data_IF_243541827824
#
_entry.id   IF_243541827824
#
_cell.length_a   1.000
_cell.length_b   1.000
_cell.length_c   1.000
_cell.angle_alpha   90.00
_cell.angle_beta   90.00
_cell.angle_gamma   90.00
#
_symmetry.space_group_name_H-M   'P 1'
#
loop_
_entity.id
_entity.type
_entity.pdbx_description
1 polymer ?
#
# COMPACT_ATOMS: atom_id res chain seq x y z
N UNK A 1 35.46 -76.40 66.19
CA UNK A 1 35.46 -75.40 64.77
C UNK A 1 36.62 -75.42 64.83
N UNK A 2 37.96 -75.47 63.45
CA UNK A 2 39.69 -75.66 63.90
C UNK A 2 39.42 -73.96 63.23
N UNK A 3 40.43 -73.31 63.70
CA UNK A 3 40.83 -71.96 63.55
C UNK A 3 41.07 -71.72 61.75
N UNK A 4 41.42 -72.73 61.12
CA UNK A 4 41.48 -72.46 59.67
C UNK A 4 40.21 -72.07 58.81
N UNK A 5 39.03 -73.04 59.48
CA UNK A 5 37.62 -72.40 58.77
C UNK A 5 37.03 -70.96 59.22
N UNK A 6 37.51 -70.58 60.35
CA UNK A 6 37.08 -69.50 60.93
C UNK A 6 38.00 -68.35 59.72
N UNK A 7 39.12 -68.22 59.93
CA UNK A 7 40.09 -67.45 59.16
C UNK A 7 39.37 -67.67 57.20
N UNK A 8 39.27 -68.85 56.56
CA UNK A 8 38.55 -68.89 55.33
C UNK A 8 37.27 -68.34 55.29
N UNK A 9 35.93 -68.68 56.46
CA UNK A 9 34.86 -67.41 56.35
C UNK A 9 35.10 -65.88 56.40
N UNK A 10 36.03 -65.64 57.26
CA UNK A 10 36.77 -64.20 57.27
C UNK A 10 37.00 -63.92 55.52
N UNK A 11 37.90 -64.55 55.23
CA UNK A 11 38.48 -64.20 53.73
C UNK A 11 37.26 -64.29 52.60
N UNK A 12 36.42 -64.88 52.93
CA UNK A 12 35.11 -64.91 51.81
C UNK A 12 34.57 -64.16 51.89
N UNK A 13 34.28 -63.93 53.22
CA UNK A 13 33.23 -62.34 53.71
C UNK A 13 33.67 -61.29 53.20
N UNK A 14 34.74 -60.57 53.33
CA UNK A 14 35.63 -59.51 52.71
C UNK A 14 35.84 -59.85 51.47
N UNK A 15 35.61 -61.02 50.70
CA UNK A 15 36.01 -60.92 49.41
C UNK A 15 34.40 -60.62 48.81
N UNK A 16 33.36 -61.24 49.54
CA UNK A 16 31.67 -60.92 49.30
C UNK A 16 32.03 -59.60 49.24
N UNK A 17 32.08 -58.79 50.23
CA UNK A 17 31.85 -57.36 50.78
C UNK A 17 32.65 -56.31 49.46
N UNK A 18 34.10 -56.89 49.68
CA UNK A 18 34.54 -56.02 48.06
C UNK A 18 33.71 -56.53 46.75
N UNK A 19 33.55 -57.98 46.45
CA UNK A 19 32.51 -57.40 45.26
C UNK A 19 31.47 -57.02 45.14
N UNK A 20 30.74 -56.83 46.38
CA UNK A 20 29.52 -56.32 46.17
C UNK A 20 29.76 -54.53 46.23
N UNK A 21 30.45 -53.67 47.06
CA UNK A 21 31.22 -52.81 47.25
C UNK A 21 31.38 -52.39 45.43
N UNK A 22 31.91 -53.32 44.86
CA UNK A 22 32.84 -53.30 43.42
C UNK A 22 31.34 -53.23 42.67
N UNK A 23 30.64 -54.04 42.56
CA UNK A 23 29.23 -53.68 42.01
C UNK A 23 28.15 -53.23 42.17
N UNK A 24 28.18 -52.05 43.16
CA UNK A 24 27.25 -51.13 43.63
C UNK A 24 28.10 -49.69 42.68
N UNK A 25 29.27 -50.10 42.98
CA UNK A 25 30.06 -48.49 42.10
C UNK A 25 30.15 -49.02 40.91
N UNK A 26 30.26 -49.95 40.26
CA UNK A 26 29.87 -50.41 38.59
C UNK A 26 28.41 -49.62 38.12
N UNK A 27 27.76 -49.86 38.91
CA UNK A 27 26.16 -50.19 39.45
C UNK A 27 25.95 -48.24 38.96
N UNK A 28 26.03 -47.68 40.09
CA UNK A 28 26.21 -46.14 39.78
C UNK A 28 26.99 -45.51 38.80
N UNK A 29 28.14 -45.89 38.38
CA UNK A 29 28.96 -45.54 36.63
C UNK A 29 28.04 -45.52 35.80
N UNK A 30 27.04 -46.58 35.69
CA UNK A 30 26.77 -47.52 34.53
C UNK A 30 25.20 -46.19 34.77
N UNK A 31 24.45 -45.87 35.54
CA UNK A 31 23.33 -45.02 35.80
C UNK A 31 23.64 -43.59 35.76
N UNK A 32 24.96 -43.55 35.71
CA UNK A 32 25.38 -42.03 35.90
C UNK A 32 25.74 -41.52 34.04
N UNK A 33 25.88 -42.57 33.37
CA UNK A 33 26.60 -42.82 32.10
C UNK A 33 24.88 -42.60 30.75
N UNK A 34 24.00 -43.84 31.76
CA UNK A 34 22.75 -43.98 30.98
C UNK A 34 21.74 -42.30 31.02
N UNK A 35 21.83 -42.05 32.06
CA UNK A 35 21.68 -40.57 32.77
C UNK A 35 21.89 -39.38 31.70
N UNK A 36 23.59 -39.34 31.75
CA UNK A 36 23.93 -38.46 30.93
C UNK A 36 23.44 -38.69 29.48
N UNK A 37 23.33 -39.89 28.42
CA UNK A 37 23.24 -40.58 27.40
C UNK A 37 21.22 -40.07 27.34
N UNK A 38 20.59 -40.05 28.41
CA UNK A 38 19.56 -39.72 28.18
C UNK A 38 19.12 -38.02 28.37
N UNK A 39 19.85 -37.19 28.65
CA UNK A 39 19.98 -35.81 28.94
C UNK A 39 20.31 -35.53 27.45
N UNK A 40 21.44 -35.97 26.71
CA UNK A 40 22.21 -35.98 25.39
C UNK A 40 20.84 -36.27 24.43
N UNK A 41 19.96 -37.44 24.74
CA UNK A 41 18.73 -37.51 23.64
C UNK A 41 18.22 -36.50 23.84
N UNK A 42 17.49 -36.29 25.44
CA UNK A 42 16.57 -34.87 24.93
C UNK A 42 17.21 -33.99 24.69
N UNK A 43 18.19 -33.09 24.56
CA UNK A 43 18.86 -31.99 24.57
C UNK A 43 18.56 -32.12 22.72
N UNK A 44 19.26 -33.31 22.14
CA UNK A 44 19.34 -33.50 20.46
C UNK A 44 17.99 -33.35 19.96
N UNK A 45 16.73 -34.28 20.80
CA UNK A 45 15.14 -33.68 20.73
C UNK A 45 14.78 -32.31 20.49
N UNK A 46 15.27 -31.33 21.38
CA UNK A 46 14.90 -30.60 21.34
C UNK A 46 15.27 -29.52 20.47
N UNK A 47 16.94 -29.50 20.29
CA UNK A 47 17.53 -28.75 18.86
C UNK A 47 16.95 -29.03 17.28
N UNK A 48 16.51 -30.57 17.17
CA UNK A 48 15.45 -31.02 16.37
C UNK A 48 14.01 -30.43 15.95
N UNK A 49 13.75 -30.20 16.88
CA UNK A 49 11.91 -29.46 16.83
C UNK A 49 12.32 -27.95 16.94
N UNK A 50 13.39 -27.45 16.96
CA UNK A 50 13.50 -26.08 16.82
C UNK A 50 13.64 -25.38 15.11
N UNK A 51 12.53 -24.53 14.78
CA UNK A 51 12.62 -23.81 13.28
C UNK A 51 14.00 -23.02 13.12
N UNK A 52 14.98 -23.53 13.55
CA UNK A 52 16.18 -22.25 13.69
C UNK A 52 17.31 -23.69 12.91
N UNK A 53 18.31 -23.26 11.98
CA UNK A 53 19.72 -23.70 11.77
C UNK A 53 20.49 -23.35 12.97
N UNK A 54 20.90 -24.35 13.51
CA UNK A 54 22.11 -24.25 14.64
C UNK A 54 23.75 -25.00 14.19
N UNK A 55 24.28 -24.38 13.78
CA UNK A 55 26.11 -24.67 12.85
C UNK A 55 26.87 -24.30 14.03
N UNK A 56 27.77 -25.23 14.53
CA UNK A 56 28.86 -25.13 15.21
C UNK A 56 29.75 -24.97 13.85
N UNK A 57 30.76 -23.93 14.41
CA UNK A 57 32.27 -23.62 12.76
C UNK A 57 33.50 -23.26 13.72
N UNK A 58 34.20 -23.48 12.89
CA UNK A 58 35.41 -23.30 13.45
C UNK A 58 35.77 -21.36 12.86
N UNK A 59 37.00 -21.15 13.17
CA UNK A 59 37.56 -19.80 12.50
C UNK A 59 37.92 -19.87 11.31
N UNK A 60 37.71 -21.19 10.46
CA UNK A 60 38.44 -20.74 9.06
C UNK A 60 36.09 -21.12 8.17
N UNK A 61 35.42 -20.24 9.38
CA UNK A 61 34.06 -20.89 8.80
C UNK A 61 33.52 -22.20 8.30
N UNK A 62 34.29 -23.07 8.61
CA UNK A 62 33.89 -24.51 8.44
C UNK A 62 32.71 -25.11 9.26
N UNK A 63 31.95 -25.82 9.09
CA UNK A 63 30.56 -25.80 10.00
C UNK A 63 31.26 -27.58 10.72
N UNK A 64 31.59 -27.30 11.67
CA UNK A 64 32.21 -28.72 12.54
C UNK A 64 30.60 -29.57 12.79
N UNK A 65 30.00 -28.79 13.13
CA UNK A 65 28.36 -29.81 13.77
C UNK A 65 26.75 -29.20 12.93
N UNK A 66 26.23 -29.59 13.27
CA UNK A 66 24.44 -29.01 12.44
C UNK A 66 23.32 -29.77 12.73
N UNK A 67 22.40 -29.02 13.29
CA UNK A 67 20.79 -29.91 13.11
C UNK A 67 20.32 -29.60 11.36
N UNK A 68 21.10 -29.13 10.51
CA UNK A 68 20.69 -28.43 9.26
C UNK A 68 19.61 -30.24 8.65
N UNK A 69 20.95 -31.07 8.50
CA UNK A 69 20.12 -32.62 8.02
C UNK A 69 18.97 -32.69 8.20
N UNK A 70 18.96 -33.00 9.76
CA UNK A 70 17.74 -33.48 10.71
C UNK A 70 16.24 -32.83 10.17
N UNK A 71 16.41 -31.10 10.10
CA UNK A 71 15.53 -29.95 10.14
C UNK A 71 15.09 -30.31 8.42
N UNK A 72 16.01 -30.95 7.72
CA UNK A 72 15.64 -30.50 6.35
C UNK A 72 15.27 -32.28 5.68
N UNK A 73 15.19 -33.31 6.55
CA UNK A 73 15.20 -34.33 6.62
C UNK A 73 15.95 -35.19 5.49
N UNK A 74 17.23 -34.89 5.58
CA UNK A 74 18.20 -35.37 4.85
C UNK A 74 19.23 -36.28 5.72
N UNK A 75 19.52 -37.20 4.50
CA UNK A 75 20.89 -38.49 5.46
C UNK A 75 22.20 -37.79 5.91
N UNK A 76 22.38 -37.76 7.21
CA UNK A 76 23.07 -37.15 8.04
C UNK A 76 24.70 -37.71 7.17
N UNK A 77 25.43 -36.68 6.63
CA UNK A 77 26.85 -37.61 6.18
C UNK A 77 27.47 -38.13 7.38
N UNK A 78 27.98 -39.10 7.04
CA UNK A 78 29.09 -40.32 7.96
C UNK A 78 30.50 -39.33 7.67
N UNK A 79 30.91 -38.73 8.30
CA UNK A 79 32.47 -38.44 7.93
C UNK A 79 32.76 -36.85 8.29
N UNK A 80 31.27 -35.86 9.01
CA UNK A 80 31.44 -34.60 9.10
C UNK A 80 31.32 -33.71 8.09
N UNK A 81 30.90 -32.68 8.55
CA UNK A 81 30.33 -31.74 7.28
C UNK A 81 31.50 -30.71 7.21
N UNK A 82 32.27 -30.97 5.98
CA UNK A 82 33.16 -29.90 5.76
C UNK A 82 32.96 -29.00 4.75
N UNK A 83 31.67 -28.83 4.79
CA UNK A 83 30.94 -27.63 3.77
C UNK A 83 31.50 -26.16 5.17
N UNK A 84 31.32 -24.88 3.97
CA UNK A 84 31.14 -24.03 4.91
C UNK A 84 29.60 -23.32 5.15
N UNK A 85 29.31 -22.26 5.67
CA UNK A 85 28.03 -21.82 6.05
C UNK A 85 27.25 -21.13 4.61
N UNK A 86 27.60 -21.50 3.95
CA UNK A 86 26.74 -20.59 2.67
C UNK A 86 26.41 -21.69 1.88
N UNK A 87 27.65 -22.47 2.03
CA UNK A 87 27.64 -23.52 0.99
C UNK A 87 26.93 -24.75 1.28
N UNK A 88 26.75 -25.39 2.66
CA UNK A 88 25.68 -25.68 3.65
C UNK A 88 24.21 -24.72 3.47
N UNK A 89 23.80 -23.93 3.22
CA UNK A 89 22.45 -23.20 3.43
C UNK A 89 22.72 -22.94 1.69
N UNK A 90 23.09 -23.52 1.09
CA UNK A 90 22.80 -23.21 -0.52
C UNK A 90 22.80 -21.54 -1.19
N UNK A 91 23.53 -20.89 -0.63
CA UNK A 91 24.05 -19.58 -1.04
C UNK A 91 24.44 -19.59 -2.34
N UNK A 92 23.33 -19.01 -3.42
CA UNK A 92 23.97 -18.61 -4.80
C UNK A 92 25.24 -18.43 -4.91
N UNK A 93 26.06 -17.04 -4.07
CA UNK A 93 27.20 -16.66 -4.57
C UNK A 93 28.14 -17.66 -4.06
N UNK A 94 28.19 -18.75 -2.87
CA UNK A 94 28.31 -19.31 -2.50
C UNK A 94 28.83 -20.68 -3.73
N UNK A 95 27.92 -21.31 -4.35
CA UNK A 95 27.77 -22.02 -5.28
C UNK A 95 28.36 -21.48 -6.77
N UNK A 96 27.88 -20.40 -6.93
CA UNK A 96 28.51 -20.14 -7.97
C UNK A 96 30.21 -19.40 -8.11
N UNK A 97 30.70 -19.40 -6.63
CA UNK A 97 32.28 -19.45 -7.05
C UNK A 97 32.62 -20.91 -6.60
N UNK A 98 32.07 -22.00 -6.22
CA UNK A 98 32.55 -22.96 -5.58
C UNK A 98 32.52 -23.51 -4.30
N UNK A 99 32.97 -22.49 -3.46
CA UNK A 99 32.82 -22.04 -2.15
C UNK A 99 32.57 -20.89 -1.66
N UNK A 100 31.97 -20.95 -0.26
CA UNK A 100 31.64 -19.71 0.45
C UNK A 100 32.72 -18.95 0.75
N UNK A 101 32.53 -17.37 0.46
CA UNK A 101 33.74 -16.79 0.34
C UNK A 101 34.71 -16.22 -1.04
N UNK A 102 34.62 -17.28 -2.05
CA UNK A 102 35.43 -17.01 -3.30
C UNK A 102 34.81 -15.99 -4.23
N UNK A 103 33.47 -15.62 -3.87
CA UNK A 103 32.81 -14.37 -4.51
C UNK A 103 33.02 -13.35 -4.40
N UNK A 104 33.22 -12.31 -5.20
CA UNK A 104 33.64 -11.16 -5.12
C UNK A 104 32.36 -10.54 -4.14
N UNK A 105 31.43 -10.86 -3.94
CA UNK A 105 30.11 -10.23 -2.90
C UNK A 105 30.57 -10.72 -1.78
N UNK A 106 31.34 -11.90 -1.74
CA UNK A 106 31.48 -12.06 -0.55
C UNK A 106 31.75 -11.32 0.61
N UNK A 107 32.60 -10.43 0.30
CA UNK A 107 33.53 -9.61 0.58
C UNK A 107 32.95 -8.36 1.51
N UNK A 108 31.26 -7.87 0.92
CA UNK A 108 30.45 -7.26 1.07
C UNK A 108 29.19 -7.97 2.18
N UNK A 109 29.48 -9.42 2.28
CA UNK A 109 28.47 -10.59 3.37
C UNK A 109 28.46 -9.97 4.79
N UNK A 110 27.14 -9.47 5.14
CA UNK A 110 27.86 -8.87 6.50
C UNK A 110 27.84 -10.21 7.84
N UNK A 111 27.13 -11.58 7.01
CA UNK A 111 26.99 -12.49 8.18
C UNK A 111 28.56 -12.89 8.02
N UNK A 112 29.30 -13.16 6.87
CA UNK A 112 30.83 -13.37 6.87
C UNK A 112 31.58 -12.03 7.96
N UNK A 113 31.24 -10.91 7.54
CA UNK A 113 31.93 -10.22 8.47
C UNK A 113 31.27 -9.49 9.87
N UNK A 114 30.33 -10.17 10.01
CA UNK A 114 29.67 -10.03 11.58
C UNK A 114 30.61 -11.46 11.93
N UNK A 115 30.98 -12.58 11.26
CA UNK A 115 31.28 -13.54 11.97
C UNK A 115 32.54 -13.42 12.07
N UNK A 116 33.51 -12.91 11.53
CA UNK A 116 35.04 -12.77 11.35
C UNK A 116 35.31 -11.94 12.59
N UNK A 117 34.92 -10.28 12.87
CA UNK A 117 34.99 -9.72 13.91
C UNK A 117 34.35 -10.21 15.16
N UNK A 118 33.86 -11.26 15.22
CA UNK A 118 33.39 -11.65 16.43
C UNK A 118 34.36 -12.43 17.14
N UNK A 119 34.59 -13.67 16.25
CA UNK A 119 36.33 -14.31 16.45
C UNK A 119 37.24 -13.85 16.54
N UNK A 120 37.71 -12.38 16.27
CA UNK A 120 38.50 -11.24 16.02
C UNK A 120 38.74 -11.02 17.61
N UNK A 121 37.20 -10.48 17.84
CA UNK A 121 37.19 -9.96 19.28
C UNK A 121 37.07 -10.76 20.63
N UNK A 122 36.89 -12.22 20.15
CA UNK A 122 35.91 -13.15 20.95
C UNK A 122 34.78 -12.46 21.85
N UNK A 123 34.00 -11.95 20.68
CA UNK A 123 32.78 -11.71 21.25
C UNK A 123 31.69 -12.27 20.55
N UNK A 124 30.48 -12.94 21.11
CA UNK A 124 28.59 -12.83 20.56
C UNK A 124 28.14 -11.72 19.84
N UNK A 125 27.04 -11.98 18.75
CA UNK A 125 26.55 -10.93 18.19
C UNK A 125 25.37 -11.67 18.20
N UNK A 126 24.17 -10.68 17.87
CA UNK A 126 22.64 -10.97 18.17
C UNK A 126 22.12 -10.31 17.03
N UNK A 127 20.79 -11.04 16.65
CA UNK A 127 20.20 -10.56 15.69
C UNK A 127 20.69 -9.83 14.42
N UNK A 128 21.51 -10.16 13.78
CA UNK A 128 22.24 -9.81 12.89
C UNK A 128 21.14 -10.13 11.11
N UNK A 129 19.94 -9.07 10.91
CA UNK A 129 19.51 -9.49 9.67
C UNK A 129 20.30 -9.08 8.93
N UNK A 130 19.51 -10.07 7.33
CA UNK A 130 20.26 -10.03 6.58
C UNK A 130 19.67 -10.81 5.40
N UNK A 131 19.71 -9.85 4.11
CA UNK A 131 18.78 -10.65 2.54
C UNK A 131 20.15 -11.26 1.62
N UNK A 132 19.32 -13.23 2.16
CA UNK A 132 20.34 -13.69 1.14
C UNK A 132 19.25 -14.34 0.16
N UNK A 133 20.34 -14.89 -1.30
CA UNK A 133 19.38 -15.45 -2.67
C UNK A 133 19.79 -16.79 -2.16
N UNK A 134 19.20 -17.33 -2.28
CA UNK A 134 19.45 -19.34 -2.02
C UNK A 134 18.79 -20.07 -3.24
N UNK A 135 19.78 -20.97 -4.02
CA UNK A 135 19.25 -21.93 -4.70
C UNK A 135 18.69 -23.28 -4.35
N UNK A 136 17.93 -24.04 -4.93
CA UNK A 136 17.09 -24.83 -4.71
C UNK A 136 17.93 -25.77 -4.74
N UNK A 137 17.58 -27.41 -4.41
CA UNK A 137 18.60 -28.02 -4.16
C UNK A 137 18.97 -28.69 -6.06
N UNK A 138 18.06 -28.52 -7.01
CA UNK A 138 18.41 -28.89 -7.88
C UNK A 138 19.12 -27.17 -8.85
N UNK A 139 19.33 -26.59 -8.37
CA UNK A 139 20.37 -24.90 -9.05
C UNK A 139 19.54 -24.10 -10.05
N UNK A 140 17.89 -25.01 -10.36
CA UNK A 140 17.08 -24.11 -11.14
C UNK A 140 16.89 -23.33 -10.47
N UNK A 141 16.25 -22.74 -9.48
CA UNK A 141 15.15 -21.79 -8.80
C UNK A 141 16.22 -21.16 -8.21
N UNK A 142 16.53 -19.45 -7.71
CA UNK A 142 16.50 -18.34 -6.97
C UNK A 142 15.31 -17.92 -6.09
N UNK A 143 15.31 -18.56 -4.81
CA UNK A 143 14.53 -18.17 -3.86
C UNK A 143 15.10 -17.03 -2.83
N UNK A 144 14.44 -15.65 -2.62
CA UNK A 144 15.50 -14.72 -1.88
C UNK A 144 14.60 -14.89 -0.11
N UNK A 145 15.54 -14.99 0.64
CA UNK A 145 15.64 -15.19 1.80
C UNK A 145 15.98 -14.53 2.43
N UNK A 146 15.07 -13.59 4.22
CA UNK A 146 15.52 -12.82 5.00
C UNK A 146 15.96 -13.49 6.31
N UNK A 147 16.77 -13.47 6.65
CA UNK A 147 17.25 -14.60 7.92
C UNK A 147 18.02 -13.54 9.25
N UNK A 148 17.51 -13.99 9.92
CA UNK A 148 18.37 -13.32 11.38
C UNK A 148 19.24 -14.33 11.78
N UNK A 149 20.49 -14.12 12.08
CA UNK A 149 21.55 -14.86 12.42
C UNK A 149 22.23 -14.12 13.89
N UNK A 150 22.67 -14.94 14.64
CA UNK A 150 22.54 -14.68 15.98
C UNK A 150 24.20 -16.15 15.69
N UNK A 151 25.58 -15.14 16.60
CA UNK A 151 26.69 -16.20 16.87
C UNK A 151 27.00 -15.69 18.13
N UNK A 152 26.92 -17.08 19.02
CA UNK A 152 27.82 -16.81 20.35
C UNK A 152 29.18 -17.60 20.14
N UNK A 153 30.39 -16.94 20.89
CA UNK A 153 31.49 -17.38 20.88
C UNK A 153 31.79 -18.20 21.71
N UNK A 154 33.02 -19.17 21.83
CA UNK A 154 33.11 -20.31 22.55
C UNK A 154 34.20 -20.83 22.34
N UNK A 155 35.19 -20.88 23.72
CA UNK A 155 36.60 -21.81 23.37
C UNK A 155 36.13 -22.93 24.18
N UNK A 156 36.51 -23.80 23.39
CA UNK A 156 35.96 -25.50 23.89
C UNK A 156 37.87 -25.93 23.57
N UNK A 157 38.51 -26.54 24.85
CA UNK A 157 39.70 -27.11 25.23
C UNK A 157 40.70 -26.45 24.39
N UNK A 158 40.49 -24.93 24.14
CA UNK A 158 41.61 -24.32 23.65
C UNK A 158 41.31 -23.98 21.99
N UNK A 159 40.37 -24.34 21.54
CA UNK A 159 40.26 -23.89 20.27
C UNK A 159 38.85 -23.00 20.37
N UNK A 160 38.78 -22.52 19.63
CA UNK A 160 37.87 -20.92 19.45
C UNK A 160 37.01 -21.65 18.18
N UNK A 161 35.44 -21.63 18.63
CA UNK A 161 34.42 -22.14 18.23
C UNK A 161 33.50 -20.67 18.31
N UNK A 162 32.19 -21.00 17.21
CA UNK A 162 31.18 -20.22 17.25
C UNK A 162 29.55 -21.14 16.83
N UNK A 163 28.77 -20.71 18.04
CA UNK A 163 27.81 -21.35 17.57
C UNK A 163 26.73 -20.08 17.13
N UNK A 164 26.28 -20.46 15.81
CA UNK A 164 25.52 -20.08 14.50
C UNK A 164 24.28 -20.16 15.63
N UNK A 165 22.78 -19.45 14.99
CA UNK A 165 21.44 -19.71 15.24
C UNK A 165 21.15 -18.81 13.40
N UNK A 166 20.46 -19.59 12.91
CA UNK A 166 20.10 -18.76 11.66
C UNK A 166 19.06 -18.95 11.67
N UNK A 167 17.76 -18.18 11.32
CA UNK A 167 16.23 -18.49 11.27
C UNK A 167 16.21 -17.41 10.25
N UNK A 168 14.83 -18.32 9.75
CA UNK A 168 14.57 -17.62 7.77
C UNK A 168 13.39 -16.77 8.76
N UNK A 169 13.20 -15.44 8.57
CA UNK A 169 12.48 -14.45 8.64
C UNK A 169 11.45 -14.03 7.48
N UNK A 170 11.69 -14.66 6.59
CA UNK A 170 10.88 -14.12 5.32
C UNK A 170 9.62 -13.73 5.10
N UNK A 171 8.70 -14.87 5.84
CA UNK A 171 7.25 -14.91 5.74
C UNK A 171 6.92 -13.82 6.96
N UNK A 172 8.05 -13.84 8.28
CA UNK A 172 7.52 -12.37 9.19
C UNK A 172 7.85 -11.19 8.60
N UNK A 173 9.12 -10.83 7.62
CA UNK A 173 9.35 -9.69 7.23
C UNK A 173 8.28 -9.27 6.14
N UNK A 174 7.68 -10.12 5.38
CA UNK A 174 7.09 -9.82 4.24
C UNK A 174 5.29 -9.66 4.78
N UNK A 175 4.96 -10.13 5.84
CA UNK A 175 3.65 -9.60 6.58
C UNK A 175 4.05 -8.51 7.10
N UNK A 176 5.38 -8.11 7.84
CA UNK A 176 5.36 -6.88 8.41
C UNK A 176 5.41 -5.89 6.99
N UNK A 177 5.88 -5.93 5.94
CA UNK A 177 5.73 -5.05 4.86
C UNK A 177 4.90 -4.95 4.42
N UNK A 178 3.82 -5.58 4.60
CA UNK A 178 2.38 -5.35 4.07
C UNK A 178 1.52 -4.75 4.59
N UNK A 179 1.72 -5.18 6.24
CA UNK A 179 0.98 -4.10 7.23
C UNK A 179 1.80 -2.89 7.61
N UNK A 180 2.81 -2.52 7.00
CA UNK A 180 2.91 -1.21 7.14
C UNK A 180 2.67 -0.64 5.17
N UNK A 181 2.33 -1.30 4.45
CA UNK A 181 1.57 -0.26 3.32
C UNK A 181 0.44 -0.37 3.81
N UNK A 182 -0.23 -1.00 4.11
CA UNK A 182 -1.69 -1.22 4.47
C UNK A 182 -2.06 0.39 5.61
N UNK A 183 -1.45 0.17 6.31
CA UNK A 183 -1.26 1.27 7.55
C UNK A 183 -0.71 2.65 6.73
N UNK A 184 -0.16 2.85 6.06
CA UNK A 184 0.16 4.34 5.09
C UNK A 184 -0.75 4.45 4.50
N UNK A 185 -1.56 3.34 3.71
CA UNK A 185 -2.66 3.88 3.07
C UNK A 185 -4.08 3.90 4.24
N UNK A 186 -4.05 3.40 5.50
CA UNK A 186 -5.14 3.87 5.95
C UNK A 186 -4.62 5.60 6.74
N UNK A 187 -3.43 5.49 6.82
CA UNK A 187 -3.35 6.93 7.75
C UNK A 187 -3.16 7.70 6.51
N UNK A 188 -2.90 8.22 5.50
CA UNK A 188 -3.15 8.95 4.15
C UNK A 188 -4.79 9.00 3.77
N UNK A 189 -5.41 8.02 3.92
CA UNK A 189 -7.11 8.01 4.04
C UNK A 189 -7.63 9.12 5.15
N UNK A 190 -7.10 8.44 6.18
CA UNK A 190 -7.45 9.58 7.57
C UNK A 190 -7.35 11.08 7.31
N UNK A 191 -5.79 11.13 7.14
CA UNK A 191 -5.85 12.48 6.46
C UNK A 191 -6.47 13.08 5.31
N UNK A 192 -6.61 12.72 4.37
CA UNK A 192 -7.34 13.05 3.29
C UNK A 192 -8.93 13.20 3.87
N UNK A 193 -9.11 12.39 4.49
CA UNK A 193 -10.89 12.45 5.31
C UNK A 193 -10.88 13.87 5.92
N UNK A 194 -9.67 14.21 7.12
CA UNK A 194 -9.60 15.12 7.94
C UNK A 194 -9.65 16.37 7.10
N UNK A 195 -8.71 16.60 6.08
CA UNK A 195 -8.45 17.82 4.94
C UNK A 195 -10.11 18.00 4.41
N UNK A 196 -10.53 17.05 4.16
CA UNK A 196 -12.04 17.52 3.78
C UNK A 196 -13.05 17.40 4.39
N UNK A 197 -13.29 17.33 5.92
CA UNK A 197 -13.86 18.01 6.58
C UNK A 197 -13.60 19.43 7.12
N UNK A 198 -12.04 19.32 6.88
CA UNK A 198 -12.12 20.47 7.80
C UNK A 198 -12.36 21.72 6.26
N UNK A 199 -12.01 21.50 5.08
CA UNK A 199 -12.28 22.57 4.06
C UNK A 199 -13.81 22.67 3.53
N UNK A 200 -14.80 21.90 3.91
CA UNK A 200 -15.64 21.56 3.87
C UNK A 200 -16.25 22.47 4.56
N UNK A 201 -15.64 22.60 6.14
CA UNK A 201 -16.63 23.46 7.24
C UNK A 201 -15.99 24.81 6.57
N UNK A 202 -14.95 25.27 5.91
CA UNK A 202 -14.49 26.20 5.54
C UNK A 202 -15.33 26.93 4.85
N UNK A 203 -16.03 26.48 3.71
CA UNK A 203 -16.58 26.42 2.34
C UNK A 203 -18.27 26.72 2.80
N UNK A 204 -18.58 25.79 3.80
CA UNK A 204 -19.91 26.17 4.44
C UNK A 204 -19.96 27.22 5.16
N UNK A 205 -18.96 28.25 5.83
CA UNK A 205 -19.32 29.14 6.99
C UNK A 205 -18.79 30.35 6.50
N UNK A 206 -18.07 30.48 5.44
CA UNK A 206 -18.00 32.00 4.42
C UNK A 206 -19.36 32.01 3.94
N UNK A 207 -19.95 31.45 2.97
CA UNK A 207 -21.62 31.59 2.69
C UNK A 207 -22.59 31.80 3.62
N UNK A 208 -22.23 31.27 5.16
CA UNK A 208 -23.23 31.41 5.84
C UNK A 208 -22.89 32.29 6.59
N UNK A 209 -21.61 32.64 6.73
CA UNK A 209 -21.87 34.32 7.33
C UNK A 209 -21.61 35.30 6.37
N UNK A 210 -21.86 35.49 5.31
CA UNK A 210 -22.66 36.56 4.19
C UNK A 210 -24.11 36.14 4.57
N UNK A 211 -24.52 35.71 4.26
CA UNK A 211 -26.33 35.52 4.41
C UNK A 211 -26.51 35.87 6.02
N UNK A 212 -25.73 35.43 7.14
CA UNK A 212 -26.01 35.95 8.26
C UNK A 212 -25.93 37.94 8.48
N UNK A 213 -24.68 38.08 8.19
CA UNK A 213 -23.93 39.35 7.71
C UNK A 213 -25.25 40.42 7.13
N UNK A 214 -25.23 39.95 5.65
CA UNK A 214 -26.33 40.97 5.13
C UNK A 214 -27.88 40.84 5.63
N UNK A 215 -27.68 39.78 6.00
CA UNK A 215 -29.61 39.98 6.89
C UNK A 215 -29.92 40.65 8.06
N UNK A 216 -28.71 40.91 8.66
CA UNK A 216 -28.56 42.16 9.68
C UNK A 216 -28.41 43.74 9.10
N UNK A 217 -28.02 43.48 7.89
CA UNK A 217 -27.92 44.87 7.50
C UNK A 217 -28.87 45.34 7.08
N UNK A 218 -29.61 44.13 6.14
CA UNK A 218 -30.84 44.43 5.67
C UNK A 218 -32.01 45.15 6.32
N UNK A 219 -32.27 44.94 8.10
CA UNK A 219 -32.88 45.36 9.07
C UNK A 219 -32.94 46.88 8.87
N UNK A 220 -31.46 47.29 8.62
CA UNK A 220 -31.15 48.82 9.10
C UNK A 220 -30.92 49.53 7.74
N UNK A 221 -31.68 48.82 6.71
CA UNK A 221 -30.85 49.17 5.53
C UNK A 221 -31.68 50.76 5.11
N UNK A 222 -31.46 51.99 4.74
CA UNK A 222 -31.94 53.63 4.66
C UNK A 222 -32.44 53.79 3.38
N UNK A 223 -32.45 53.15 2.40
CA UNK A 223 -32.89 53.03 0.99
C UNK A 223 -33.22 51.73 0.65
N UNK A 224 -33.80 51.58 -0.63
CA UNK A 224 -34.59 50.02 -1.18
C UNK A 224 -33.59 50.04 -2.36
N UNK A 225 -32.69 50.95 -2.60
CA UNK A 225 -31.63 50.05 -3.30
C UNK A 225 -30.82 49.27 -2.62
N UNK A 226 -30.22 49.70 -1.18
CA UNK A 226 -29.38 49.14 0.04
C UNK A 226 -30.25 47.49 0.31
N UNK A 227 -31.41 47.64 0.02
CA UNK A 227 -32.40 46.55 0.73
C UNK A 227 -31.97 45.08 -0.22
N UNK A 228 -32.05 45.58 -1.72
CA UNK A 228 -32.21 44.86 -2.96
C UNK A 228 -30.72 44.24 -3.02
N UNK A 229 -29.84 45.28 -2.55
CA UNK A 229 -28.46 44.87 -2.86
C UNK A 229 -27.83 43.86 -1.82
N UNK A 230 -28.62 43.84 -0.48
CA UNK A 230 -28.43 43.08 0.48
C UNK A 230 -29.40 41.65 0.01
N UNK A 231 -30.55 41.72 -0.57
CA UNK A 231 -31.16 40.55 -0.75
C UNK A 231 -30.56 39.96 -1.80
N UNK A 232 -30.06 40.45 -2.97
CA UNK A 232 -29.40 39.82 -3.94
C UNK A 232 -27.88 38.84 -3.62
N UNK A 233 -26.95 39.43 -2.69
CA UNK A 233 -26.39 38.89 -1.90
C UNK A 233 -26.67 37.94 -1.00
N UNK A 234 -27.63 37.84 -0.60
CA UNK A 234 -28.06 37.16 0.25
C UNK A 234 -28.37 35.73 -0.50
N UNK A 235 -29.20 36.19 -1.57
CA UNK A 235 -29.52 34.77 -2.80
C UNK A 235 -28.59 34.77 -3.52
N UNK A 236 -27.37 34.96 -3.84
CA UNK A 236 -26.16 34.37 -4.31
C UNK A 236 -25.26 33.61 -3.51
N UNK A 237 -25.25 34.07 -2.13
CA UNK A 237 -25.09 33.20 -0.82
C UNK A 237 -25.59 31.55 -0.80
N UNK A 238 -26.87 31.81 -0.70
CA UNK A 238 -28.20 30.80 -0.86
C UNK A 238 -27.81 29.54 -1.64
N UNK A 239 -27.76 29.92 -2.75
CA UNK A 239 -27.71 29.22 -4.24
C UNK A 239 -26.14 28.75 -4.28
N UNK A 240 -25.50 29.50 -3.65
CA UNK A 240 -23.77 28.63 -3.43
C UNK A 240 -23.32 27.88 -2.41
N UNK A 241 -24.52 28.07 -0.98
CA UNK A 241 -24.31 26.77 -0.19
C UNK A 241 -25.01 25.63 -0.67
N UNK A 242 -26.67 25.75 -1.80
CA UNK A 242 -27.53 24.98 -1.61
C UNK A 242 -26.43 23.90 -3.08
N UNK A 243 -25.84 24.66 -3.83
CA UNK A 243 -24.96 23.92 -4.73
C UNK A 243 -23.95 23.57 -3.85
N UNK A 244 -23.37 23.70 -2.95
CA UNK A 244 -21.95 22.98 -1.72
C UNK A 244 -22.61 21.64 -1.46
N UNK A 245 -23.80 21.94 -0.81
CA UNK A 245 -24.19 20.93 0.24
C UNK A 245 -25.15 19.43 -0.78
N UNK A 246 -25.43 19.61 -2.37
CA UNK A 246 -25.88 18.83 -3.15
C UNK A 246 -24.58 18.49 -3.71
N UNK A 247 -23.55 19.07 -4.17
CA UNK A 247 -22.29 18.30 -4.75
C UNK A 247 -21.41 17.43 -3.38
N UNK A 248 -21.71 18.10 -2.34
CA UNK A 248 -21.31 16.84 -1.06
C UNK A 248 -21.41 15.65 -0.51
N UNK A 249 -23.21 15.88 -1.26
CA UNK A 249 -24.11 14.55 -0.90
C UNK A 249 -23.98 13.49 -2.25
N UNK A 250 -23.93 14.10 -3.60
CA UNK A 250 -23.92 13.57 -4.76
C UNK A 250 -22.39 12.46 -4.39
N UNK A 251 -20.94 13.42 -3.73
CA UNK A 251 -20.01 12.60 -3.38
C UNK A 251 -19.90 11.38 -2.82
N UNK A 252 -20.93 11.85 -1.34
CA UNK A 252 -20.82 10.97 -0.77
C UNK A 252 -21.38 9.46 -1.05
N UNK A 253 -22.94 10.02 -1.61
CA UNK A 253 -23.83 8.88 -2.48
C UNK A 253 -23.38 8.07 -3.41
N UNK A 254 -22.28 8.50 -4.19
CA UNK A 254 -21.55 7.96 -5.41
C UNK A 254 -20.22 7.13 -4.92
N UNK A 255 -19.60 7.77 -3.95
CA UNK A 255 -18.33 6.94 -2.69
C UNK A 255 -19.12 5.71 -2.37
N UNK A 256 -19.90 5.85 -1.65
CA UNK A 256 -20.65 4.61 -1.01
C UNK A 256 -21.10 3.79 -2.05
N UNK A 257 -21.44 3.94 -3.29
CA UNK A 257 -22.20 2.98 -4.16
C UNK A 257 -23.89 3.03 -3.81
N UNK A 258 -24.33 3.88 -3.25
CA UNK A 258 -25.66 4.04 -2.99
C UNK A 258 -26.30 4.59 -3.84
N UNK A 259 -25.98 5.55 -4.84
CA UNK A 259 -26.75 6.15 -6.41
C UNK A 259 -27.43 4.65 -6.60
N UNK A 260 -28.47 5.12 -6.53
CA UNK A 260 -29.59 4.23 -8.15
C UNK A 260 -29.36 4.79 -9.20
N UNK A 261 -28.82 4.93 -10.04
CA UNK A 261 -28.68 5.52 -11.54
C UNK A 261 -30.06 5.22 -12.05
N UNK A 262 -30.69 6.18 -12.77
CA UNK A 262 -31.80 6.00 -13.65
C UNK A 262 -31.10 6.14 -15.00
N UNK A 263 -31.27 4.72 -15.83
CA UNK A 263 -31.00 4.96 -16.99
C UNK A 263 -32.44 5.12 -18.00
N UNK A 264 -31.96 6.18 -19.17
CA UNK A 264 -33.06 6.47 -19.88
C UNK A 264 -32.87 6.50 -21.66
N UNK A 265 -33.51 6.44 -22.29
CA UNK A 265 -33.04 6.74 -23.86
C UNK A 265 -33.44 8.05 -24.02
N UNK A 266 -32.16 8.70 -24.84
CA UNK A 266 -32.36 10.35 -24.98
C UNK A 266 -31.58 10.56 -26.35
N UNK A 267 -32.05 11.67 -27.13
CA UNK A 267 -31.16 12.40 -28.23
C UNK A 267 -29.80 13.31 -27.20
N UNK A 268 -28.39 12.72 -27.38
CA UNK A 268 -27.39 13.89 -27.03
C UNK A 268 -27.54 15.22 -27.55
N UNK A 269 -28.24 15.69 -28.88
CA UNK A 269 -28.21 16.69 -29.69
C UNK A 269 -29.51 17.54 -28.69
N UNK A 270 -30.44 16.70 -28.19
CA UNK A 270 -31.74 17.84 -27.49
C UNK A 270 -31.11 18.09 -26.13
N UNK A 271 -30.24 17.43 -25.36
CA UNK A 271 -29.72 17.56 -24.26
C UNK A 271 -28.56 19.42 -23.98
N UNK A 272 -28.19 19.09 -25.51
CA UNK A 272 -26.94 20.38 -25.34
C UNK A 272 -27.79 21.77 -25.57
N UNK A 273 -29.17 20.98 -26.70
CA UNK A 273 -30.12 22.21 -27.04
C UNK A 273 -30.29 22.63 -25.75
N UNK A 274 -31.09 21.95 -24.82
CA UNK A 274 -31.90 22.28 -23.35
C UNK A 274 -30.78 23.01 -22.74
N UNK A 275 -29.32 22.75 -22.71
CA UNK A 275 -28.03 23.17 -22.13
C UNK A 275 -27.90 24.80 -22.51
N UNK A 276 -27.99 24.85 -24.19
CA UNK A 276 -27.97 26.08 -24.43
C UNK A 276 -28.99 26.92 -24.48
N UNK A 277 -30.03 26.90 -24.12
CA UNK A 277 -31.19 27.95 -23.53
C UNK A 277 -31.21 28.14 -22.18
N UNK A 278 -30.49 27.06 -21.16
CA UNK A 278 -30.30 27.46 -19.94
C UNK A 278 -28.83 28.25 -19.92
N UNK A 279 -28.11 28.10 -20.00
CA UNK A 279 -26.79 29.05 -20.49
C UNK A 279 -26.65 30.62 -20.92
N UNK A 280 -27.26 30.61 -22.07
CA UNK A 280 -27.67 31.59 -22.81
C UNK A 280 -28.83 33.12 -22.14
N UNK A 281 -29.48 32.50 -21.34
CA UNK A 281 -30.12 33.24 -20.25
C UNK A 281 -28.92 33.82 -19.09
N UNK A 282 -28.41 33.05 -18.88
CA UNK A 282 -27.27 33.16 -17.72
C UNK A 282 -26.22 34.21 -18.10
N UNK A 283 -25.60 34.63 -19.63
CA UNK A 283 -24.87 34.58 -19.89
C UNK A 283 -25.08 36.37 -20.36
N UNK A 284 -24.84 37.26 -18.58
CA UNK A 284 -25.40 38.33 -18.73
C UNK A 284 -24.18 39.55 -20.14
N UNK A 285 -22.59 38.34 -20.14
CA UNK A 285 -21.76 39.59 -20.98
C UNK A 285 -21.33 39.20 -22.14
N UNK A 286 -22.26 40.59 -23.00
CA UNK A 286 -22.07 40.53 -24.26
C UNK A 286 -20.65 40.64 -24.87
N UNK A 287 -19.40 40.32 -24.38
CA UNK A 287 -17.94 40.00 -24.66
C UNK A 287 -17.79 38.23 -24.74
N UNK A 288 -18.66 37.75 -24.19
CA UNK A 288 -18.63 36.38 -24.63
C UNK A 288 -20.00 35.65 -25.65
N UNK A 289 -19.39 34.84 -26.40
CA UNK A 289 -20.26 34.03 -27.48
C UNK A 289 -20.60 32.38 -26.86
N UNK A 290 -21.82 32.18 -26.64
CA UNK A 290 -21.82 30.54 -26.94
C UNK A 290 -22.22 30.11 -27.92
N UNK A 291 -21.59 29.33 -28.55
CA UNK A 291 -21.76 28.46 -29.29
C UNK A 291 -22.07 26.62 -29.10
N UNK A 292 -23.38 26.39 -29.70
CA UNK A 292 -23.79 24.61 -29.37
C UNK A 292 -23.84 24.37 -30.95
N UNK A 293 -22.74 23.34 -31.01
CA UNK A 293 -22.65 22.51 -32.18
C UNK A 293 -23.07 21.26 -32.09
N UNK A 294 -24.84 21.57 -31.90
CA UNK A 294 -25.55 20.02 -32.25
C UNK A 294 -25.67 19.65 -33.80
N UNK A 295 -25.78 18.47 -33.58
CA UNK A 295 -25.39 17.46 -34.93
C UNK A 295 -27.17 18.03 -35.39
N UNK A 296 -27.71 17.37 -37.08
CA UNK A 296 -28.79 17.39 -37.37
C UNK A 296 -29.40 16.15 -37.15
N UNK A 297 -28.05 15.09 -37.31
CA UNK A 297 -29.05 13.86 -37.14
C UNK A 297 -28.79 13.34 -35.98
N UNK A 298 -29.92 12.83 -35.12
CA UNK A 298 -30.09 12.33 -33.60
C UNK A 298 -28.84 11.47 -33.12
N UNK A 299 -28.62 11.77 -32.25
CA UNK A 299 -26.91 10.69 -31.31
C UNK A 299 -27.86 10.07 -30.24
N UNK A 300 -28.27 9.11 -30.47
CA UNK A 300 -29.30 8.45 -29.03
C UNK A 300 -28.28 7.86 -28.85
N UNK A 301 -28.31 7.76 -27.32
CA UNK A 301 -27.50 7.14 -25.86
C UNK A 301 -28.71 6.48 -24.94
N UNK A 302 -28.28 5.27 -24.32
CA UNK A 302 -29.09 4.74 -23.59
C UNK A 302 -28.21 5.01 -21.95
N UNK A 303 -28.27 6.19 -21.23
CA UNK A 303 -27.45 6.20 -20.06
C UNK A 303 -27.88 7.41 -19.35
N UNK A 304 -27.86 7.37 -18.19
CA UNK A 304 -28.18 8.70 -16.83
C UNK A 304 -27.58 10.43 -17.13
N UNK A 305 -29.00 10.79 -17.82
CA UNK A 305 -29.20 12.04 -18.42
C UNK A 305 -28.78 12.62 -17.61
N UNK A 306 -29.89 13.26 -16.44
CA UNK A 306 -29.43 14.27 -15.46
C UNK A 306 -27.72 14.09 -15.40
N UNK A 307 -27.48 13.01 -14.93
CA UNK A 307 -25.39 13.02 -14.57
C UNK A 307 -24.73 13.40 -15.44
N UNK A 308 -24.91 13.64 -16.53
CA UNK A 308 -24.58 13.77 -17.98
C UNK A 308 -24.68 15.71 -17.83
N UNK A 309 -26.19 15.45 -17.69
CA UNK A 309 -26.53 17.33 -17.96
C UNK A 309 -25.55 18.10 -16.63
N UNK A 310 -25.45 17.45 -15.53
CA UNK A 310 -24.54 17.85 -13.88
C UNK A 310 -23.56 18.13 -14.44
N UNK A 311 -22.52 17.21 -15.06
CA UNK A 311 -21.15 16.99 -15.90
C UNK A 311 -20.76 18.36 -16.96
N UNK A 312 -21.52 18.37 -17.56
CA UNK A 312 -21.66 19.15 -18.93
C UNK A 312 -22.22 20.83 -18.19
N UNK A 313 -23.22 21.10 -17.18
CA UNK A 313 -23.32 22.22 -16.35
C UNK A 313 -22.22 22.28 -15.91
N UNK A 314 -21.41 22.46 -15.06
CA UNK A 314 -20.21 22.26 -14.34
C UNK A 314 -18.80 22.51 -15.54
N UNK A 315 -19.25 22.04 -16.06
CA UNK A 315 -18.05 22.20 -16.89
C UNK A 315 -18.40 23.57 -18.09
N UNK A 316 -19.53 24.00 -18.24
CA UNK A 316 -20.07 24.89 -19.07
C UNK A 316 -19.92 26.14 -17.98
N UNK A 317 -20.21 26.20 -16.47
CA UNK A 317 -19.63 27.10 -15.38
C UNK A 317 -18.51 27.74 -15.40
N UNK A 318 -17.81 26.73 -14.86
CA UNK A 318 -16.00 26.72 -15.53
C UNK A 318 -16.06 27.41 -17.11
N UNK A 319 -16.28 27.41 -17.88
CA UNK A 319 -16.02 27.57 -18.98
C UNK A 319 -16.50 29.35 -18.81
N UNK A 320 -17.75 29.86 -18.27
CA UNK A 320 -18.17 30.97 -18.29
C UNK A 320 -17.38 31.78 -17.19
N UNK A 321 -17.08 31.37 -15.91
CA UNK A 321 -16.34 31.76 -14.75
C UNK A 321 -14.66 32.16 -15.46
N UNK A 322 -14.44 31.80 -16.33
CA UNK A 322 -12.80 31.77 -16.49
C UNK A 322 -12.94 32.36 -17.67
N UNK A 323 -13.89 32.64 -18.34
CA UNK A 323 -13.81 33.20 -20.03
C UNK A 323 -14.13 35.06 -19.65
N UNK A 324 -13.36 35.93 -19.95
CA UNK A 324 -13.98 37.71 -20.22
C UNK A 324 -14.65 37.66 -21.06
N UNK A 325 -13.58 37.20 -22.29
CA UNK A 325 -13.97 37.81 -23.98
C UNK A 325 -13.68 37.17 -24.88
N UNK A 326 -14.60 36.50 -25.66
CA UNK A 326 -14.47 35.13 -26.79
C UNK A 326 -15.29 34.40 -26.88
N UNK A 327 -15.04 33.17 -26.68
CA UNK A 327 -16.26 31.84 -27.49
C UNK A 327 -15.95 31.09 -26.07
N UNK A 328 -17.52 30.51 -25.99
CA UNK A 328 -17.47 29.53 -25.43
C UNK A 328 -18.22 28.33 -25.85
N UNK A 329 -17.74 26.97 -26.64
CA UNK A 329 -17.86 26.45 -27.34
C UNK A 329 -18.24 24.50 -26.95
N UNK A 330 -19.84 24.06 -27.33
CA UNK A 330 -19.78 22.54 -26.59
C UNK A 330 -20.24 21.77 -27.74
N UNK A 331 -19.68 20.69 -28.03
CA UNK A 331 -20.57 19.55 -28.93
C UNK A 331 -20.74 18.69 -28.73
N UNK A 332 -21.13 17.73 -28.84
CA UNK A 332 -21.26 16.53 -29.22
C UNK A 332 -20.98 15.44 -30.63
N UNK A 333 -20.64 14.51 -30.33
CA UNK A 333 -20.02 13.76 -31.48
C UNK A 333 -19.82 12.28 -31.78
N UNK A 334 -20.24 11.25 -32.45
CA UNK A 334 -20.42 9.98 -32.39
C UNK A 334 -18.87 9.53 -33.00
N UNK A 335 -18.53 8.49 -31.88
CA UNK A 335 -17.03 8.18 -31.85
C UNK A 335 -17.03 6.69 -32.28
N UNK A 336 -17.09 6.72 -33.39
CA UNK A 336 -17.01 4.98 -33.86
C UNK A 336 -18.92 4.43 -33.92
N UNK A 337 -19.48 3.37 -33.23
CA UNK A 337 -20.51 3.01 -33.31
C UNK A 337 -21.22 3.20 -32.16
N UNK A 338 -19.81 2.61 -30.64
CA UNK A 338 -20.16 2.33 -29.68
C UNK A 338 -19.98 3.67 -28.52
N UNK A 339 -19.32 4.84 -28.86
CA UNK A 339 -19.69 5.55 -28.33
C UNK A 339 -19.54 7.21 -28.97
N UNK A 340 -19.86 7.75 -27.31
CA UNK A 340 -20.02 9.96 -27.80
C UNK A 340 -19.29 9.88 -27.20
N UNK A 341 -18.40 11.36 -27.46
CA UNK A 341 -17.62 12.79 -26.94
C UNK A 341 -18.67 13.31 -26.66
N UNK A 342 -18.28 13.85 -25.77
CA UNK A 342 -18.95 15.60 -25.60
C UNK A 342 -17.60 16.55 -25.66
N UNK A 343 -17.95 17.71 -25.67
CA UNK A 343 -16.50 18.38 -25.80
C UNK A 343 -17.00 19.84 -25.36
N UNK A 344 -16.49 20.49 -24.73
CA UNK A 344 -16.79 21.91 -24.16
C UNK A 344 -15.00 22.53 -23.94
N UNK A 345 -15.14 23.69 -24.82
CA UNK A 345 -13.84 24.65 -24.95
C UNK A 345 -14.08 26.37 -24.69
N UNK A 346 -13.26 26.99 -23.91
CA UNK A 346 -13.12 28.02 -23.93
C UNK A 346 -12.09 28.86 -23.63
N UNK A 347 -12.08 29.86 -24.46
CA UNK A 347 -11.25 30.80 -25.05
C UNK A 347 -10.08 31.84 -23.34
N UNK A 348 -10.36 31.05 -22.36
CA UNK A 348 -10.49 31.69 -21.36
C UNK A 348 -9.02 31.81 -20.86
N UNK A 349 -8.43 32.12 -19.80
CA UNK A 349 -7.55 32.68 -19.24
C UNK A 349 -6.45 30.77 -19.32
N UNK A 350 -6.84 29.97 -19.54
CA UNK A 350 -6.15 28.65 -19.68
C UNK A 350 -5.53 28.16 -18.32
N UNK A 351 -5.42 26.97 -18.24
CA UNK A 351 -4.38 26.03 -17.00
C UNK A 351 -3.13 25.71 -17.07
N UNK A 352 -2.51 26.42 -16.19
CA UNK A 352 -0.80 25.84 -16.17
C UNK A 352 -0.37 24.35 -15.98
N UNK A 353 0.04 23.81 -16.57
CA UNK A 353 0.77 22.46 -16.88
C UNK A 353 0.79 22.07 -15.89
N UNK A 354 1.64 22.82 -14.42
CA UNK A 354 1.50 22.13 -13.43
C UNK A 354 0.46 22.23 -12.25
N UNK A 355 -0.35 22.65 -12.74
CA UNK A 355 -1.72 22.40 -12.33
C UNK A 355 -2.69 21.62 -12.73
N UNK A 356 -2.97 21.37 -14.04
CA UNK A 356 -3.66 20.32 -14.88
C UNK A 356 -4.24 19.04 -14.09
N UNK A 357 -3.29 18.31 -13.61
CA UNK A 357 -2.91 17.19 -12.96
C UNK A 357 -3.87 17.28 -11.44
N UNK A 358 -3.86 18.38 -10.87
CA UNK A 358 -4.24 18.95 -9.29
C UNK A 358 -5.36 19.67 -9.40
N UNK A 359 -6.38 19.72 -10.32
CA UNK A 359 -7.08 20.52 -10.68
C UNK A 359 -8.69 19.42 -10.03
N UNK A 360 -8.05 18.31 -10.90
CA UNK A 360 -9.42 17.05 -10.46
C UNK A 360 -9.41 16.58 -8.64
N UNK A 361 -8.42 17.35 -8.32
CA UNK A 361 -8.43 16.75 -7.12
C UNK A 361 -9.31 17.44 -6.20
N UNK A 362 -9.85 17.55 -4.88
CA UNK A 362 -10.89 17.65 -3.60
C UNK A 362 -10.41 18.80 -3.55
N UNK A 363 -11.60 20.29 -3.56
CA UNK A 363 -10.93 21.53 -3.01
C UNK A 363 -9.84 22.12 -3.54
N UNK A 364 -9.05 21.94 -4.53
CA UNK A 364 -8.45 22.34 -5.40
C UNK A 364 -8.70 23.64 -5.83
N UNK A 365 -8.40 24.85 -5.66
CA UNK A 365 -8.67 25.81 -6.83
C UNK A 365 -7.21 26.44 -7.07
N UNK A 366 -7.54 27.06 -8.34
CA UNK A 366 -6.03 27.67 -9.19
C UNK A 366 -6.13 29.13 -8.45
N UNK A 367 -7.04 29.88 -7.95
CA UNK A 367 -6.63 30.84 -6.97
C UNK A 367 -7.74 30.52 -5.99
N UNK A 368 -7.44 31.30 -4.89
CA UNK A 368 -7.90 31.03 -3.51
C UNK A 368 -9.00 32.15 -3.48
N UNK A 369 -8.57 33.63 -4.46
CA UNK A 369 -10.16 34.30 -4.17
C UNK A 369 -11.06 34.12 -4.85
N UNK A 370 -10.78 33.25 -6.22
CA UNK A 370 -11.94 32.90 -7.10
C UNK A 370 -13.04 32.28 -6.32
N UNK A 371 -14.48 32.46 -6.67
CA UNK A 371 -15.52 31.72 -6.21
C UNK A 371 -15.40 30.00 -6.52
N UNK A 372 -16.42 29.23 -6.17
CA UNK A 372 -16.23 28.10 -6.57
C UNK A 372 -16.12 26.48 -5.02
N UNK A 373 -16.65 25.70 -4.94
CA UNK A 373 -16.38 24.77 -4.10
C UNK A 373 -15.10 24.06 -4.46
N UNK A 374 -14.40 23.84 -5.63
CA UNK A 374 -13.29 23.08 -5.81
C UNK A 374 -14.01 21.35 -6.18
N UNK A 375 -14.84 21.32 -6.00
CA UNK A 375 -15.73 19.45 -5.90
C UNK A 375 -15.91 19.64 -7.30
N UNK A 376 -16.43 20.64 -8.38
CA UNK A 376 -17.13 20.15 -9.24
C UNK A 376 -16.54 19.39 -10.48
N UNK A 377 -15.06 19.71 -10.69
CA UNK A 377 -14.02 18.63 -11.40
C UNK A 377 -14.01 17.35 -11.12
N UNK A 378 -14.16 17.26 -9.81
CA UNK A 378 -14.13 16.31 -9.26
C UNK A 378 -15.62 15.26 -9.13
N UNK A 379 -16.46 16.03 -8.90
CA UNK A 379 -17.44 14.78 -8.86
C UNK A 379 -18.08 14.99 -10.30
N UNK A 380 -17.59 15.50 -11.54
CA UNK A 380 -18.13 15.25 -12.64
C UNK A 380 -16.84 13.88 -13.51
N UNK A 381 -15.55 13.81 -12.76
CA UNK A 381 -14.74 12.91 -13.45
C UNK A 381 -14.92 11.50 -11.98
N UNK A 382 -15.72 12.02 -11.44
CA UNK A 382 -16.31 10.22 -10.45
C UNK A 382 -17.31 9.91 -10.96
N UNK A 383 -18.75 11.03 -11.33
CA UNK A 383 -20.29 10.20 -12.11
C UNK A 383 -18.99 9.85 -13.69
N UNK A 384 -18.40 10.42 -14.31
CA UNK A 384 -17.97 9.51 -15.62
C UNK A 384 -17.16 8.47 -15.64
N UNK A 385 -16.28 8.14 -14.87
CA UNK A 385 -16.02 6.93 -13.91
C UNK A 385 -16.91 5.72 -13.85
N UNK A 386 -18.49 5.93 -13.39
CA UNK A 386 -19.18 5.19 -13.16
C UNK A 386 -20.30 5.07 -13.97
N UNK A 387 -20.10 5.99 -15.48
CA UNK A 387 -20.52 6.00 -16.51
C UNK A 387 -19.80 4.93 -17.65
N UNK A 388 -18.50 4.63 -17.05
CA UNK A 388 -17.62 3.98 -18.05
C UNK A 388 -17.04 4.70 -18.84
N UNK A 389 -16.69 6.52 -18.22
CA UNK A 389 -16.08 7.24 -19.40
C UNK A 389 -14.82 7.69 -18.48
N UNK A 390 -14.16 9.07 -18.91
CA UNK A 390 -13.28 9.54 -18.76
C UNK A 390 -13.59 11.05 -19.12
N UNK A 391 -12.94 11.88 -18.36
CA UNK A 391 -12.64 12.96 -18.07
C UNK A 391 -11.18 13.89 -19.14
N UNK A 392 -10.86 14.10 -20.08
CA UNK A 392 -9.92 14.45 -20.65
C UNK A 392 -9.55 16.36 -20.46
N UNK A 393 -8.25 16.41 -20.29
CA UNK A 393 -8.28 18.35 -20.39
C UNK A 393 -7.14 18.50 -21.51
N UNK A 394 -7.51 19.82 -22.20
CA UNK A 394 -6.08 20.40 -22.95
C UNK A 394 -6.58 21.63 -22.64
N UNK A 395 -5.48 21.93 -22.34
CA UNK A 395 -5.32 24.13 -21.84
C UNK A 395 -4.16 24.38 -22.30
N UNK A 396 -3.75 25.58 -22.27
CA UNK A 396 -2.98 26.37 -22.82
C UNK A 396 -3.33 27.54 -22.03
N UNK A 397 -2.12 28.37 -21.84
CA UNK A 397 -2.41 29.37 -20.98
C UNK A 397 -2.44 30.51 -21.82
N UNK A 398 -3.33 31.56 -21.78
CA UNK A 398 -3.99 32.30 -22.66
C UNK A 398 -4.61 32.12 -23.70
N UNK A 399 -4.93 30.88 -23.78
CA UNK A 399 -5.52 30.34 -25.02
C UNK A 399 -6.71 29.42 -24.51
N UNK A 400 -7.07 29.20 -23.38
CA UNK A 400 -7.97 28.46 -23.43
C UNK A 400 -8.17 27.21 -22.45
N UNK A 401 -9.47 26.58 -22.82
CA UNK A 401 -9.33 24.97 -22.12
C UNK A 401 -9.90 24.06 -23.09
N UNK A 402 -9.56 23.01 -23.24
CA UNK A 402 -10.70 21.92 -23.93
C UNK A 402 -10.98 21.18 -22.86
N UNK A 403 -12.34 20.63 -22.05
CA UNK A 403 -12.36 19.60 -21.41
C UNK A 403 -13.18 18.70 -21.96
N UNK A 404 -12.85 16.97 -22.31
CA UNK A 404 -13.53 15.98 -23.21
C UNK A 404 -13.93 15.06 -22.34
N UNK A 405 -14.87 14.38 -22.88
CA UNK A 405 -14.95 13.03 -22.28
C UNK A 405 -15.86 12.12 -23.33
N UNK A 406 -15.43 10.78 -23.06
CA UNK A 406 -15.91 9.61 -23.83
C UNK A 406 -16.97 8.93 -22.99
N UNK A 407 -18.27 9.00 -23.77
CA UNK A 407 -19.11 7.49 -23.23
C UNK A 407 -19.83 6.19 -23.57
N UNK A 408 -19.72 5.12 -23.42
CA UNK A 408 -20.27 4.31 -24.14
C UNK A 408 -22.04 4.65 -24.15
N UNK A 409 -22.15 4.75 -26.01
CA UNK A 409 -23.32 4.78 -25.80
C UNK A 409 -24.97 4.32 -25.52
N UNK A 410 -24.38 2.95 -25.22
CA UNK A 410 -25.61 1.71 -24.42
C UNK A 410 -24.57 1.56 -22.87
N UNK A 411 -25.13 1.99 -21.93
CA UNK A 411 -24.47 1.52 -20.87
C UNK A 411 -25.32 0.44 -20.45
N UNK A 412 -24.87 -1.12 -20.37
CA UNK A 412 -25.38 -2.06 -19.80
C UNK A 412 -25.12 -1.90 -18.37
N UNK A 413 -26.17 -2.06 -17.36
CA UNK A 413 -26.23 -2.57 -15.98
C UNK A 413 -24.90 -3.16 -15.06
N UNK A 414 -24.96 -4.15 -15.78
CA UNK A 414 -23.93 -5.32 -15.53
C UNK A 414 -22.04 -4.79 -15.55
N UNK A 415 -21.97 -4.13 -15.80
CA UNK A 415 -20.64 -3.54 -16.05
C UNK A 415 -20.17 -2.18 -15.13
N UNK A 416 -20.81 -2.18 -13.83
CA UNK A 416 -20.50 -1.04 -13.09
C UNK A 416 -20.53 -2.14 -11.75
N UNK A 417 -19.25 -2.09 -11.37
CA UNK A 417 -18.76 -2.78 -10.15
C UNK A 417 -17.86 -1.65 -9.75
N UNK A 418 -17.81 -1.00 -8.79
CA UNK A 418 -18.06 0.07 -8.15
C UNK A 418 -16.14 -0.55 -7.91
N UNK A 419 -15.08 0.66 -8.65
CA UNK A 419 -13.88 0.25 -8.41
C UNK A 419 -13.40 1.44 -7.18
N UNK A 420 -13.17 0.60 -5.98
CA UNK A 420 -12.56 0.46 -4.79
C UNK A 420 -11.75 1.74 -5.15
N UNK A 421 -11.41 3.24 -4.86
CA UNK A 421 -10.35 4.07 -5.33
C UNK A 421 -9.31 3.15 -4.35
N UNK A 422 -8.50 2.72 -5.29
CA UNK A 422 -6.96 2.39 -4.58
C UNK A 422 -6.04 3.76 -4.35
#
# INVERSE_FOLDING_TARGET
MSSLAIIVIIVLLAAFIYMWAKCQSLQKEVHSKENKENELKKLALVLQNINAYFLLIDKDFVVCDTNYYSLNRLPIQVGGVTKRVGDLLHCRNAIAAGECGQHEQCKLCCIRASIGKAFCKKASFKNLEASMKLLSEDETKVTPCDVSVSGTYLNIHGEDYMVLTVYDVTELKNAQRLLSIEREHSVSADKLKSAFIANMSHEVRTPLNAIVGFSGLMVSASSEEERKMYADVIAENNERLLRLVNDIFDLSQIESGTVDFVYTDFDANDLLRELEGIFKTKLNNSSVELVCEAHIQPIMMYSERERIIQVLSNLLHNAMKFTESGEIRFSCSQKGTEEVCFVVSDTGIGIPEEEQKKIFSRFIKLDREMQGTGLGLTLSQTILQNLGGSLELDSEINRGSTFSFVLPRVIKPERIKPQAIK
#
